data_IF_071871634702
#
_entry.id   IF_071871634702
#
_cell.length_a   1.000
_cell.length_b   1.000
_cell.length_c   1.000
_cell.angle_alpha   90.00
_cell.angle_beta   90.00
_cell.angle_gamma   90.00
#
_symmetry.space_group_name_H-M   'P 1'
#
loop_
_entity.id
_entity.type
_entity.pdbx_description
1 polymer ?
#
# COMPACT_ATOMS: atom_id res chain seq x y z
N UNK A 1 5.35 13.79 21.37
CA UNK A 1 5.93 13.51 20.50
C UNK A 1 5.83 11.63 20.96
N UNK A 2 6.36 11.14 21.98
CA UNK A 2 6.39 9.19 22.25
C UNK A 2 5.25 9.19 22.31
N UNK A 3 4.14 9.98 22.82
CA UNK A 3 2.61 9.38 22.47
C UNK A 3 2.01 8.99 21.69
N UNK A 4 2.69 9.92 20.28
CA UNK A 4 1.83 9.51 19.05
C UNK A 4 2.85 8.83 18.29
N UNK A 5 4.04 8.64 18.20
CA UNK A 5 4.66 7.37 18.06
C UNK A 5 4.35 6.33 17.68
N UNK A 6 3.60 5.62 19.58
CA UNK A 6 3.68 4.55 20.27
C UNK A 6 1.91 4.41 19.63
N UNK A 7 1.73 5.39 19.18
CA UNK A 7 -0.16 4.99 18.79
C UNK A 7 0.09 4.73 17.18
N UNK A 8 0.79 5.17 16.47
CA UNK A 8 1.17 5.33 15.05
C UNK A 8 1.77 4.16 15.02
N UNK A 9 2.72 3.32 16.25
CA UNK A 9 3.21 1.81 15.88
C UNK A 9 2.09 0.68 16.18
N UNK A 10 1.26 0.71 17.00
CA UNK A 10 0.22 0.21 17.28
C UNK A 10 -0.66 -0.05 16.24
N UNK A 11 -1.37 1.14 15.60
CA UNK A 11 -2.45 1.26 14.62
C UNK A 11 -1.21 0.78 13.52
N UNK A 12 -0.24 1.01 12.88
CA UNK A 12 0.71 -0.27 12.15
C UNK A 12 0.63 -1.77 12.15
N UNK A 13 0.84 -2.13 13.60
CA UNK A 13 0.95 -3.83 13.83
C UNK A 13 -0.82 -4.23 12.99
N UNK A 14 -1.39 -3.36 14.36
CA UNK A 14 -2.92 -3.84 14.02
C UNK A 14 -3.11 -3.80 12.52
N UNK A 15 -2.66 -3.12 11.71
CA UNK A 15 -3.26 -3.12 10.29
C UNK A 15 -2.38 -3.95 9.51
N UNK A 16 -1.45 -4.41 9.40
CA UNK A 16 -0.41 -5.80 9.12
C UNK A 16 -0.77 -6.58 9.87
N UNK A 17 -1.42 -6.82 10.88
CA UNK A 17 -2.69 -8.12 11.06
C UNK A 17 -3.51 -8.24 10.10
N UNK A 18 -4.20 -7.48 10.23
CA UNK A 18 -5.35 -7.67 9.50
C UNK A 18 -5.25 -7.61 7.92
N UNK A 19 -4.17 -7.09 7.42
CA UNK A 19 -3.41 -7.36 5.92
C UNK A 19 -3.62 -8.45 6.06
N UNK A 20 -2.49 -9.25 6.91
CA UNK A 20 -2.01 -11.13 6.61
C UNK A 20 -3.11 -11.58 6.81
N UNK A 21 -4.66 -11.41 7.54
CA UNK A 21 -5.47 -12.20 7.70
C UNK A 21 -6.64 -11.58 6.40
N UNK A 22 -5.76 -11.00 5.60
CA UNK A 22 -7.06 -10.53 4.21
C UNK A 22 -8.33 -10.36 5.11
N UNK A 23 -8.48 -9.24 6.07
CA UNK A 23 -9.53 -8.83 6.98
C UNK A 23 -9.56 -7.38 6.31
N UNK A 24 -11.58 -7.26 5.07
CA UNK A 24 -11.78 -6.42 5.75
C UNK A 24 -11.46 -5.27 6.22
N UNK A 25 -11.64 -5.13 7.62
CA UNK A 25 -11.52 -4.40 8.77
C UNK A 25 -10.19 -3.72 8.80
N UNK A 26 -8.96 -3.89 7.67
CA UNK A 26 -7.84 -2.66 7.16
C UNK A 26 -7.95 -1.88 6.57
N UNK A 27 -9.11 -1.48 5.74
CA UNK A 27 -9.72 -0.53 5.09
C UNK A 27 -10.40 0.14 5.51
N UNK A 28 -10.78 0.45 6.98
CA UNK A 28 -11.17 1.29 8.39
C UNK A 28 -9.88 2.29 8.69
N UNK A 29 -8.95 1.88 9.04
CA UNK A 29 -7.68 2.29 9.31
C UNK A 29 -7.22 2.77 8.05
N UNK A 30 -6.98 2.21 6.69
CA UNK A 30 -7.16 3.07 5.33
C UNK A 30 -7.66 4.08 5.31
N UNK A 31 -8.67 4.02 6.21
CA UNK A 31 -9.56 5.42 5.82
C UNK A 31 -9.49 6.55 6.40
N UNK A 32 -9.59 6.05 8.09
CA UNK A 32 -9.10 6.64 9.32
C UNK A 32 -8.04 7.62 9.13
N UNK A 33 -6.67 6.82 8.97
CA UNK A 33 -6.28 7.31 9.51
C UNK A 33 -5.48 8.83 8.15
N UNK A 34 -5.15 8.74 6.79
CA UNK A 34 -5.08 9.76 6.01
C UNK A 34 -6.55 10.81 5.97
N UNK A 35 -7.45 10.38 6.39
CA UNK A 35 -8.28 11.69 6.90
C UNK A 35 -8.16 12.84 7.48
N UNK A 36 -7.51 11.86 8.53
CA UNK A 36 -6.69 13.15 10.05
C UNK A 36 -5.54 13.62 9.08
N UNK A 37 -4.87 12.70 8.83
CA UNK A 37 -3.35 13.42 8.07
C UNK A 37 -3.68 14.73 6.77
N UNK A 38 -4.79 14.58 6.44
CA UNK A 38 -5.10 15.54 5.18
C UNK A 38 -5.58 17.01 5.53
N UNK A 39 -5.88 16.90 7.29
CA UNK A 39 -6.02 18.20 7.99
C UNK A 39 -4.78 18.30 8.67
N UNK A 40 -4.16 17.80 9.19
CA UNK A 40 -3.10 18.07 9.45
C UNK A 40 -1.73 18.71 8.88
N UNK A 41 -1.89 18.04 7.76
CA UNK A 41 -0.93 18.28 6.41
C UNK A 41 -1.46 19.60 5.21
N UNK A 42 -2.57 19.84 5.65
CA UNK A 42 -3.27 21.21 4.85
C UNK A 42 -2.63 22.34 5.77
N UNK A 43 -3.13 22.10 7.43
CA UNK A 43 -2.60 23.42 8.14
C UNK A 43 -1.08 23.53 8.61
N UNK A 44 -0.04 22.73 8.29
CA UNK A 44 0.90 22.60 8.24
C UNK A 44 2.07 23.26 6.71
N UNK A 45 0.72 23.15 5.47
CA UNK A 45 1.35 24.14 4.55
C UNK A 45 2.15 22.71 3.88
N UNK A 46 2.02 21.66 3.89
CA UNK A 46 2.87 20.58 3.05
C UNK A 46 1.87 19.70 2.24
N UNK A 47 1.76 20.43 0.85
CA UNK A 47 0.83 20.22 -0.03
C UNK A 47 1.35 18.80 -0.90
N UNK A 48 2.39 18.53 -1.07
CA UNK A 48 2.37 17.49 -1.19
C UNK A 48 2.56 16.17 -0.95
N UNK A 49 2.36 16.17 0.89
CA UNK A 49 1.70 15.16 1.56
C UNK A 49 0.39 14.60 1.69
N UNK A 50 -0.38 16.17 1.57
CA UNK A 50 -1.59 15.90 1.13
C UNK A 50 -2.54 15.57 0.14
N UNK A 51 -1.42 15.44 -1.02
CA UNK A 51 -1.90 14.89 -2.05
C UNK A 51 -1.63 14.01 -2.35
N UNK A 52 -0.77 12.88 -1.84
CA UNK A 52 -0.69 11.66 -1.47
C UNK A 52 -1.68 10.99 -0.92
N UNK A 53 -1.96 12.01 0.57
CA UNK A 53 -2.96 11.52 1.35
C UNK A 53 -4.19 11.50 0.65
N UNK A 54 -4.55 11.92 -0.01
CA UNK A 54 -5.76 11.82 -1.13
C UNK A 54 -6.09 10.79 -1.83
N UNK A 55 -5.29 10.33 -2.35
CA UNK A 55 -4.47 9.22 -3.35
C UNK A 55 -4.93 7.93 -2.15
N UNK A 56 -4.31 7.93 -0.69
CA UNK A 56 -4.33 6.80 -0.26
C UNK A 56 -5.51 6.72 0.38
N UNK A 57 -6.74 8.00 0.61
CA UNK A 57 -7.79 7.67 1.07
C UNK A 57 -8.63 7.44 -0.05
N UNK A 58 -8.51 7.49 -1.00
CA UNK A 58 -9.22 7.62 -2.59
C UNK A 58 -8.92 6.06 -2.57
N UNK A 59 -7.96 5.09 -2.58
CA UNK A 59 -7.60 3.96 -3.00
C UNK A 59 -8.52 3.19 -1.75
N UNK A 60 -7.87 3.70 -0.29
CA UNK A 60 -8.90 2.80 0.68
C UNK A 60 -10.38 2.52 0.18
N UNK A 61 -10.89 3.36 -0.15
CA UNK A 61 -12.70 3.76 0.17
C UNK A 61 -12.62 2.49 -1.48
N UNK A 62 -12.01 2.87 -2.43
CA UNK A 62 -12.05 1.92 -3.32
C UNK A 62 -11.98 0.23 -3.25
N UNK A 63 -11.02 -0.19 -2.25
CA UNK A 63 -10.63 -0.79 -1.93
C UNK A 63 -11.78 -1.77 -0.97
N UNK A 64 -12.12 -0.84 -0.13
CA UNK A 64 -13.33 -0.85 1.00
C UNK A 64 -14.30 -1.76 -0.07
N UNK A 65 -14.85 -0.65 -1.16
CA UNK A 65 -15.99 -1.39 -1.75
C UNK A 65 -15.57 -2.78 -2.60
N UNK A 66 -14.62 -2.33 -3.57
CA UNK A 66 -14.22 -3.61 -4.31
C UNK A 66 -14.06 -5.22 -3.03
N UNK A 67 -13.94 -4.91 -1.92
CA UNK A 67 -13.56 -6.45 -1.35
C UNK A 67 -15.18 -6.99 -0.88
N UNK A 68 -16.00 -5.23 -0.09
CA UNK A 68 -17.33 -5.83 0.34
C UNK A 68 -18.42 -6.25 -0.88
N UNK A 69 -18.28 -5.65 -2.42
CA UNK A 69 -19.23 -6.05 -3.15
C UNK A 69 -18.97 -6.46 -4.85
N UNK A 70 -17.85 -7.03 -4.15
CA UNK A 70 -16.67 -7.27 -5.82
C UNK A 70 -17.04 -6.62 -6.86
N UNK A 71 -16.72 -7.02 -7.80
CA UNK A 71 -16.71 -6.50 -9.39
C UNK A 71 -17.82 -5.83 -9.84
N UNK A 72 -19.37 -6.07 -8.80
CA UNK A 72 -20.57 -5.85 -9.61
C UNK A 72 -20.52 -4.53 -10.00
N UNK A 73 -19.98 -3.39 -8.92
CA UNK A 73 -19.85 -1.75 -9.25
C UNK A 73 -19.09 -1.60 -10.84
N UNK A 74 -18.78 -2.84 -11.70
CA UNK A 74 -17.60 -2.34 -12.71
C UNK A 74 -18.66 -2.68 -13.65
N UNK A 75 -19.50 -3.61 -13.58
CA UNK A 75 -20.26 -4.20 -14.96
C UNK A 75 -19.91 -5.68 -15.44
N UNK A 76 -19.13 -6.21 -15.09
CA UNK A 76 -18.85 -7.78 -14.74
C UNK A 76 -20.00 -8.90 -13.97
N UNK A 77 -21.01 -9.20 -14.84
CA UNK A 77 -22.56 -9.96 -14.60
C UNK A 77 -21.98 -11.51 -13.89
N UNK A 78 -21.03 -11.39 -13.07
CA UNK A 78 -21.05 -12.60 -13.19
C UNK A 78 -21.93 -13.22 -11.86
N UNK A 79 -22.81 -13.64 -12.12
CA UNK A 79 -24.18 -13.97 -11.27
C UNK A 79 -23.82 -14.68 -10.36
N UNK A 80 -22.64 -14.78 -9.42
CA UNK A 80 -22.71 -15.96 -8.55
C UNK A 80 -23.12 -14.90 -7.23
N UNK A 81 -23.86 -14.84 -6.23
CA UNK A 81 -24.10 -14.20 -4.84
C UNK A 81 -23.32 -13.86 -3.82
N UNK A 82 -23.54 -12.82 -3.53
CA UNK A 82 -22.18 -11.46 -2.10
C UNK A 82 -21.01 -12.51 -1.73
N UNK A 83 -20.66 -12.60 -2.58
CA UNK A 83 -19.03 -13.21 -2.40
C UNK A 83 -18.54 -12.17 -2.39
N UNK A 84 -17.07 -11.64 -0.98
CA UNK A 84 -16.13 -11.25 -0.99
C UNK A 84 -15.00 -11.62 -2.20
N UNK A 85 -14.13 -10.53 -2.52
CA UNK A 85 -13.34 -10.32 -3.19
C UNK A 85 -12.42 -11.31 -3.25
N UNK A 86 -11.94 -12.27 -4.53
CA UNK A 86 -11.22 -13.58 -3.86
C UNK A 86 -9.96 -13.32 -3.59
N UNK A 87 -8.60 -13.52 -3.32
CA UNK A 87 -7.49 -13.48 -3.89
C UNK A 87 -7.19 -14.41 -4.89
N UNK A 88 -6.57 -13.73 -5.95
CA UNK A 88 -5.92 -14.08 -7.37
C UNK A 88 -4.65 -13.59 -7.71
N UNK A 89 -4.04 -14.20 -8.75
CA UNK A 89 -2.99 -13.98 -8.94
C UNK A 89 -3.28 -12.36 -9.72
N UNK A 90 -2.28 -11.60 -10.35
CA UNK A 90 -2.62 -10.52 -11.28
C UNK A 90 -1.71 -11.27 -12.75
N UNK A 91 -3.43 -10.72 -13.75
CA UNK A 91 -3.01 -11.25 -15.02
C UNK A 91 -2.02 -10.64 -15.38
N UNK A 92 -1.26 -11.36 -16.97
CA UNK A 92 0.02 -11.36 -16.80
C UNK A 92 -0.24 -9.64 -17.72
N UNK A 93 -1.38 -9.70 -18.68
CA UNK A 93 -2.10 -8.31 -19.33
C UNK A 93 -2.28 -7.09 -18.78
N UNK A 94 -2.17 -7.40 -17.24
CA UNK A 94 -2.53 -6.22 -16.40
C UNK A 94 -0.96 -5.65 -16.03
N UNK A 95 -0.44 -6.53 -15.92
CA UNK A 95 1.50 -6.31 -15.61
C UNK A 95 2.04 -5.17 -16.35
N UNK A 96 1.78 -5.34 -18.12
CA UNK A 96 2.22 -4.46 -18.44
C UNK A 96 1.51 -2.91 -18.63
N UNK A 97 0.64 -3.32 -18.26
CA UNK A 97 -0.18 -1.52 -17.73
C UNK A 97 0.41 -0.93 -16.26
N UNK A 98 0.55 -1.94 -15.34
CA UNK A 98 1.15 -1.86 -14.05
C UNK A 98 2.42 -1.07 -14.49
N UNK A 99 3.69 -1.69 -15.69
CA UNK A 99 5.13 -1.45 -15.52
C UNK A 99 4.72 0.23 -16.23
N UNK A 100 3.93 -0.14 -17.16
CA UNK A 100 4.09 1.88 -17.61
C UNK A 100 3.61 2.59 -16.87
N UNK A 101 2.25 2.70 -15.67
CA UNK A 101 2.20 3.73 -14.91
C UNK A 101 3.04 3.68 -13.86
N UNK A 102 4.07 2.48 -13.46
CA UNK A 102 4.80 2.90 -12.03
C UNK A 102 5.86 3.75 -13.08
N UNK A 103 6.33 3.52 -14.68
CA UNK A 103 7.72 4.03 -14.96
C UNK A 103 6.97 5.64 -15.47
N UNK A 104 5.87 6.18 -15.52
CA UNK A 104 5.04 7.95 -15.01
C UNK A 104 5.29 8.25 -14.03
N UNK A 105 4.80 7.08 -12.86
CA UNK A 105 4.46 7.88 -11.63
C UNK A 105 6.12 7.97 -10.84
N UNK A 106 7.15 7.37 -11.45
CA UNK A 106 8.67 7.37 -11.27
C UNK A 106 8.73 8.53 -11.69
N UNK A 107 8.63 8.95 -12.92
CA UNK A 107 9.60 10.03 -14.31
C UNK A 107 9.01 11.82 -12.78
N UNK A 108 7.33 11.32 -12.56
CA UNK A 108 6.48 12.67 -12.24
C UNK A 108 6.99 12.89 -11.01
N UNK A 109 7.55 11.95 -9.98
CA UNK A 109 7.40 11.93 -8.93
C UNK A 109 9.12 12.02 -8.29
N UNK A 110 9.89 11.59 -8.98
CA UNK A 110 11.52 12.48 -8.97
C UNK A 110 11.67 13.71 -9.58
N UNK A 111 10.87 14.41 -10.77
CA UNK A 111 10.69 15.72 -10.96
C UNK A 111 10.23 16.21 -10.36
N UNK A 112 9.03 16.14 -9.02
CA UNK A 112 8.40 16.65 -8.61
C UNK A 112 9.92 16.83 -6.90
N UNK A 113 10.10 15.58 -6.49
CA UNK A 113 11.40 15.70 -5.66
C UNK A 113 12.37 16.64 -5.67
N UNK A 114 13.12 16.56 -7.19
CA UNK A 114 13.68 17.41 -7.98
C UNK A 114 14.20 18.76 -7.81
N UNK A 115 12.45 19.20 -7.69
CA UNK A 115 12.21 20.31 -8.13
C UNK A 115 11.46 21.35 -7.11
N UNK A 116 10.82 20.68 -5.98
CA UNK A 116 10.12 21.32 -5.28
C UNK A 116 10.29 20.61 -3.71
N UNK A 117 11.34 20.09 -3.66
CA UNK A 117 11.90 19.49 -2.27
C UNK A 117 13.55 19.68 -2.15
N UNK A 118 14.05 19.13 -0.93
CA UNK A 118 15.05 19.42 -0.03
C UNK A 118 15.57 17.84 -0.78
N UNK A 119 14.61 16.90 -1.21
CA UNK A 119 15.36 15.42 -1.48
C UNK A 119 17.09 15.25 -1.67
N UNK A 120 17.83 14.40 -0.48
CA UNK A 120 19.26 13.94 -0.65
C UNK A 120 18.99 12.84 -1.93
N UNK A 121 18.29 12.08 -1.85
CA UNK A 121 17.77 10.49 -2.46
C UNK A 121 16.71 11.34 -3.76
N UNK A 122 16.10 11.68 -4.38
CA UNK A 122 14.96 11.85 -4.56
C UNK A 122 14.41 10.29 -5.95
N UNK A 123 15.25 9.83 -6.60
CA UNK A 123 15.06 9.14 -7.52
C UNK A 123 14.69 7.76 -6.62
N UNK A 124 15.47 7.77 -5.42
CA UNK A 124 14.98 6.23 -4.63
C UNK A 124 13.75 6.56 -3.86
N UNK A 125 13.51 7.75 -3.69
CA UNK A 125 12.68 8.07 -2.55
C UNK A 125 11.09 8.11 -3.77
N UNK A 126 11.40 8.44 -5.21
CA UNK A 126 10.39 8.38 -5.98
C UNK A 126 9.93 6.65 -5.97
N UNK A 127 11.64 6.12 -6.24
CA UNK A 127 10.92 4.67 -6.41
C UNK A 127 10.28 3.80 -5.38
N UNK A 128 10.63 3.90 -3.96
CA UNK A 128 9.80 3.41 -3.25
C UNK A 128 8.38 3.88 -3.36
N UNK A 129 8.18 5.25 -3.52
CA UNK A 129 6.79 6.06 -2.95
C UNK A 129 5.91 5.77 -4.42
N UNK A 130 6.51 5.21 -5.52
CA UNK A 130 5.86 4.98 -7.01
C UNK A 130 5.57 3.79 -7.00
N UNK A 131 6.51 2.46 -6.16
CA UNK A 131 5.74 1.40 -6.45
C UNK A 131 4.57 1.09 -4.87
N UNK A 132 4.68 1.93 -3.54
CA UNK A 132 3.52 2.12 -2.85
C UNK A 132 2.23 2.14 -3.38
N UNK A 133 2.25 3.16 -4.57
CA UNK A 133 1.00 3.74 -5.18
C UNK A 133 0.87 2.20 -6.26
N UNK A 134 1.65 1.54 -6.85
CA UNK A 134 1.25 0.26 -7.43
C UNK A 134 0.72 -1.28 -6.01
N UNK A 135 1.46 -1.30 -5.26
CA UNK A 135 1.13 -2.03 -4.31
C UNK A 135 -0.01 -1.45 -3.35
N UNK A 136 -0.64 -0.80 -3.31
CA UNK A 136 -1.52 -0.35 -3.19
C UNK A 136 -3.00 -0.55 -3.53
N UNK A 137 -2.80 -0.49 -4.86
CA UNK A 137 -3.71 -0.66 -5.89
C UNK A 137 -3.72 -2.19 -6.24
N UNK A 138 -2.87 -3.15 -5.84
CA UNK A 138 -2.32 -4.18 -6.15
C UNK A 138 -3.30 -5.20 -4.98
N UNK A 139 -3.47 -4.25 -3.78
CA UNK A 139 -3.56 -4.84 -2.15
C UNK A 139 -5.11 -4.86 -2.67
N UNK A 140 -6.02 -3.45 -3.24
CA UNK A 140 -7.22 -2.89 -3.35
C UNK A 140 -7.95 -4.08 -4.45
N UNK A 141 -7.05 -4.97 -5.18
CA UNK A 141 -7.77 -5.68 -6.15
C UNK A 141 -7.80 -7.51 -5.43
N UNK A 142 -7.02 -7.47 -4.71
CA UNK A 142 -6.55 -8.55 -4.00
C UNK A 142 -5.26 -9.21 -4.84
N UNK A 143 -4.45 -9.32 -5.14
CA UNK A 143 -3.39 -9.31 -5.90
C UNK A 143 -2.77 -10.01 -5.18
N UNK A 144 -2.74 -11.18 -5.00
CA UNK A 144 -1.03 -11.64 -4.06
C UNK A 144 0.19 -11.50 -4.17
N UNK A 145 0.63 -10.72 -5.69
CA UNK A 145 1.72 -10.28 -5.96
C UNK A 145 2.04 -8.83 -5.21
N UNK A 146 0.75 -8.44 -4.68
CA UNK A 146 1.28 -6.87 -3.84
C UNK A 146 2.28 -7.14 -2.80
N UNK A 147 2.32 -8.56 -1.98
CA UNK A 147 3.52 -8.75 -0.91
C UNK A 147 4.66 -8.74 -1.43
N UNK A 148 5.40 -8.72 -2.85
CA UNK A 148 5.95 -8.89 -3.38
C UNK A 148 6.96 -7.57 -3.87
N UNK A 149 5.81 -6.46 -4.05
CA UNK A 149 5.70 -5.53 -4.29
C UNK A 149 6.77 -4.71 -2.65
N UNK A 150 5.74 -4.64 -1.82
CA UNK A 150 5.95 -4.30 -0.62
C UNK A 150 7.28 -5.12 0.10
N UNK A 151 7.39 -6.10 -0.46
CA UNK A 151 8.95 -6.55 0.19
C UNK A 151 10.33 -5.82 -0.32
N UNK A 152 10.38 -5.53 -1.66
CA UNK A 152 10.76 -4.07 -2.61
C UNK A 152 10.99 -3.39 -1.55
N UNK A 153 9.95 -2.51 -1.44
CA UNK A 153 9.76 -1.09 -0.96
C UNK A 153 10.37 -1.51 0.47
N UNK A 154 10.02 -2.30 1.57
CA UNK A 154 10.53 -2.55 2.82
C UNK A 154 12.32 -2.10 2.61
N UNK A 155 12.77 -3.11 2.03
CA UNK A 155 14.33 -3.75 1.93
C UNK A 155 14.86 -2.62 1.19
N UNK A 156 14.47 -1.54 0.21
CA UNK A 156 14.79 -0.83 0.01
C UNK A 156 14.72 1.23 0.93
N UNK A 157 13.58 0.83 1.45
CA UNK A 157 13.32 1.78 2.72
C UNK A 157 14.29 1.88 3.78
N UNK A 158 14.76 0.70 3.85
CA UNK A 158 15.40 0.02 4.95
C UNK A 158 16.88 0.66 4.63
N UNK A 159 16.79 0.21 3.21
CA UNK A 159 18.69 0.62 2.95
C UNK A 159 18.42 2.64 2.99
N UNK A 160 17.48 2.66 2.02
CA UNK A 160 17.72 4.71 2.47
C UNK A 160 17.49 4.80 4.13
N UNK A 161 16.86 4.09 5.14
CA UNK A 161 16.93 4.71 6.10
C UNK A 161 18.26 4.68 6.74
N UNK A 162 18.77 3.97 6.32
CA UNK A 162 19.84 3.84 6.95
C UNK A 162 21.25 4.90 6.69
N UNK A 163 20.78 4.97 5.05
CA UNK A 163 21.75 5.75 4.74
C UNK A 163 21.69 7.39 4.84
N UNK A 164 19.81 7.64 5.46
CA UNK A 164 19.84 8.66 6.22
C UNK A 164 19.77 9.14 7.95
N UNK A 165 20.83 7.86 8.27
CA UNK A 165 21.04 7.82 10.01
C UNK A 165 19.79 7.37 10.61
N UNK A 166 18.61 7.09 10.15
CA UNK A 166 17.50 6.51 10.91
C UNK A 166 17.17 5.45 10.87
N UNK A 167 18.17 4.94 12.16
CA UNK A 167 18.33 3.03 12.51
C UNK A 167 17.07 2.77 12.88
N UNK A 168 16.28 3.01 13.80
CA UNK A 168 14.97 2.55 14.03
C UNK A 168 14.05 2.54 13.02
N UNK A 169 13.89 3.44 12.78
CA UNK A 169 12.97 3.29 11.44
C UNK A 169 13.09 2.30 10.21
N UNK A 170 14.93 2.20 9.85
CA UNK A 170 14.92 1.06 9.20
C UNK A 170 14.87 -0.49 9.37
N UNK A 171 15.31 -0.61 10.78
CA UNK A 171 14.75 -1.60 11.74
C UNK A 171 13.27 -2.22 11.55
N UNK A 172 12.62 -0.85 11.27
CA UNK A 172 11.30 -1.38 11.71
C UNK A 172 10.96 -1.63 9.82
N UNK A 173 11.22 -0.79 8.87
CA UNK A 173 10.79 -1.56 7.56
C UNK A 173 11.87 -2.82 7.36
N UNK A 174 13.07 -3.24 7.79
CA UNK A 174 13.43 -4.49 7.48
C UNK A 174 12.60 -5.58 8.48
N UNK A 175 11.48 -5.26 9.69
CA UNK A 175 10.88 -6.29 10.18
C UNK A 175 9.60 -6.25 9.20
N UNK A 176 9.27 -5.49 8.69
CA UNK A 176 8.08 -5.29 7.47
C UNK A 176 8.45 -6.14 6.18
N UNK A 177 9.52 -6.03 5.75
CA UNK A 177 10.20 -6.93 5.09
C UNK A 177 9.83 -8.87 5.24
N UNK A 178 10.11 -8.89 6.42
CA UNK A 178 10.45 -10.09 7.32
C UNK A 178 8.68 -10.65 7.17
N UNK A 179 7.86 -9.65 7.71
CA UNK A 179 6.45 -9.56 7.99
C UNK A 179 5.31 -9.90 6.72
N UNK A 180 6.16 -9.45 5.47
CA UNK A 180 5.65 -9.62 4.21
C UNK A 180 5.77 -11.36 3.97
N UNK A 181 7.00 -11.66 4.11
CA UNK A 181 7.24 -13.29 3.62
C UNK A 181 6.06 -14.32 3.93
N UNK A 182 5.53 -13.63 5.61
CA UNK A 182 4.57 -14.71 5.99
C UNK A 182 3.54 -14.36 5.49
N UNK A 183 3.54 -13.08 5.20
CA UNK A 183 1.95 -12.59 4.92
C UNK A 183 1.72 -13.24 3.44
N UNK A 184 2.30 -13.86 2.15
CA UNK A 184 2.54 -13.99 1.44
C UNK A 184 2.46 -15.57 1.20
N UNK A 185 2.91 -16.32 1.98
CA UNK A 185 2.24 -17.78 2.56
C UNK A 185 0.90 -17.35 3.01
N UNK A 186 0.31 -16.69 3.91
CA UNK A 186 -0.88 -16.87 4.46
C UNK A 186 -1.93 -16.68 2.95
N UNK A 187 -1.59 -15.84 2.37
CA UNK A 187 -2.75 -15.15 1.21
C UNK A 187 -2.39 -16.73 0.26
N UNK A 188 -1.18 -17.32 0.12
CA UNK A 188 -1.23 -18.18 -0.84
C UNK A 188 -2.17 -19.70 -0.29
N UNK A 189 -2.07 -19.94 1.33
CA UNK A 189 -3.15 -20.99 1.57
C UNK A 189 -4.30 -20.60 1.54
N UNK A 190 -4.88 -18.89 1.83
CA UNK A 190 -6.05 -18.88 1.71
C UNK A 190 -6.77 -18.95 0.39
N UNK A 191 -6.20 -18.75 -0.81
CA UNK A 191 -6.25 -18.69 -2.05
C UNK A 191 -6.31 -20.02 -2.06
N UNK A 192 -6.01 -21.31 -2.09
CA UNK A 192 -6.22 -22.45 -2.28
C UNK A 192 -7.23 -23.10 -1.34
N UNK A 193 -7.39 -22.91 -0.25
CA UNK A 193 -8.59 -22.72 0.55
C UNK A 193 -10.50 -22.43 -0.05
N UNK A 194 -10.10 -20.98 -0.89
CA UNK A 194 -10.72 -20.64 -1.98
C UNK A 194 -11.56 -21.33 -3.33
N UNK A 195 -10.26 -21.93 -3.51
CA UNK A 195 -10.42 -23.04 -4.78
C UNK A 195 -11.42 -24.18 -4.75
N UNK A 196 -10.72 -24.65 -3.40
CA UNK A 196 -11.65 -26.21 -2.90
C UNK A 196 -13.25 -26.03 -2.81
N UNK A 197 -13.25 -24.76 -2.30
CA UNK A 197 -15.32 -24.38 -1.90
C UNK A 197 -15.66 -24.29 -3.61
#
# INVERSE_FOLDING_TARGET
MQTIEILGTIVGIIYLWLEYRASIYLWIASIVMPAIYLFVYYDAGLYADFGINIYYLLIAIYGWAAWKYGFKLFGQNDTTQNQELPITHTPVKIWVKIIGIYAILQLAIAWLLIHFTDSTVPWADAFTTALSVVGMWLLARKYIEQWWVWFIVDVVSSALYIYKDLYFTAALYALYAIVVVFGYRKWKQLMTTQNER
#
